data_IF_640106092935
#
_entry.id   IF_640106092935
#
_cell.length_a   1.000
_cell.length_b   1.000
_cell.length_c   1.000
_cell.angle_alpha   90.00
_cell.angle_beta   90.00
_cell.angle_gamma   90.00
#
_symmetry.space_group_name_H-M   'P 1'
#
loop_
_entity.id
_entity.type
_entity.pdbx_description
1 polymer ?
#
# COMPACT_ATOMS: atom_id res chain seq x y z
N UNK A 1 -4.13 -6.85 -16.94
CA UNK A 1 -2.41 -6.34 -16.57
C UNK A 1 -2.34 -5.48 -15.50
N UNK A 2 -1.74 -5.13 -15.31
CA UNK A 2 -1.51 -4.54 -13.91
C UNK A 2 -1.59 -3.10 -14.35
N UNK A 3 -2.62 -2.11 -13.26
CA UNK A 3 -3.07 -0.97 -13.37
C UNK A 3 -1.92 -0.53 -12.99
N UNK A 4 -1.40 0.94 -13.06
CA UNK A 4 -0.34 1.85 -12.57
C UNK A 4 -1.12 2.86 -11.36
N UNK A 5 -0.65 3.46 -10.80
CA UNK A 5 -1.13 4.35 -9.78
C UNK A 5 -1.06 5.68 -10.56
N UNK A 6 -1.87 6.13 -10.11
CA UNK A 6 -2.12 7.38 -10.98
C UNK A 6 -1.81 8.78 -9.95
N UNK A 7 -2.44 8.67 -8.79
CA UNK A 7 -2.16 9.68 -8.00
C UNK A 7 -2.30 8.73 -6.33
N UNK A 8 -1.54 9.66 -5.72
CA UNK A 8 -2.13 9.13 -3.94
C UNK A 8 -2.68 10.20 -3.43
N UNK A 9 -3.71 10.10 -2.34
CA UNK A 9 -3.70 11.48 -1.90
C UNK A 9 -3.72 10.70 -0.38
N UNK A 10 -3.15 11.89 0.67
CA UNK A 10 -3.75 11.70 2.28
C UNK A 10 -4.70 13.06 2.48
N UNK A 11 -5.52 12.57 3.52
CA UNK A 11 -6.78 13.93 3.99
C UNK A 11 -7.00 14.66 2.58
N UNK A 12 -7.15 14.71 1.74
CA UNK A 12 -7.72 14.91 0.43
C UNK A 12 -6.25 16.04 -0.26
N UNK A 13 -5.23 15.50 -0.05
CA UNK A 13 -3.75 16.29 -0.57
C UNK A 13 -3.31 15.15 -1.40
N UNK A 14 -2.84 15.21 -2.56
CA UNK A 14 -2.13 14.64 -3.62
C UNK A 14 -0.40 14.71 -3.09
N UNK A 15 0.08 13.49 -2.87
CA UNK A 15 1.45 13.20 -2.55
C UNK A 15 1.75 12.81 -3.41
N UNK A 16 3.65 13.35 -4.04
CA UNK A 16 4.64 12.91 -4.82
C UNK A 16 5.00 11.18 -4.30
N UNK A 17 5.90 10.46 -5.02
CA UNK A 17 5.56 9.14 -5.04
C UNK A 17 7.24 9.24 -3.54
N UNK A 18 7.88 10.19 -3.77
CA UNK A 18 8.86 10.65 -2.56
C UNK A 18 8.68 10.84 -1.25
N UNK A 19 7.17 11.06 -1.09
CA UNK A 19 6.58 11.26 0.17
C UNK A 19 6.82 10.17 1.26
N UNK A 20 6.55 10.62 2.60
CA UNK A 20 7.00 9.70 3.64
C UNK A 20 5.60 8.99 4.13
N UNK A 21 4.96 8.18 3.26
CA UNK A 21 3.50 7.40 3.36
C UNK A 21 4.17 6.63 4.72
N UNK A 22 5.02 6.38 5.52
CA UNK A 22 4.81 5.91 6.78
C UNK A 22 4.18 5.84 8.07
N UNK A 23 3.80 7.16 7.74
CA UNK A 23 3.41 7.96 9.07
C UNK A 23 2.04 8.71 9.20
N UNK A 24 1.68 7.77 7.80
CA UNK A 24 -0.45 8.33 7.69
C UNK A 24 -0.98 6.64 7.97
N UNK A 25 -2.35 7.42 9.00
CA UNK A 25 -2.82 6.51 9.27
C UNK A 25 -3.61 5.35 7.84
N UNK A 26 -4.08 6.10 6.63
CA UNK A 26 -4.80 6.33 5.50
C UNK A 26 -4.36 6.67 4.53
N UNK A 27 -3.93 6.16 3.31
CA UNK A 27 -4.05 6.64 1.92
C UNK A 27 -5.03 6.46 0.74
N UNK A 28 -5.47 7.14 0.10
CA UNK A 28 -6.51 7.11 -0.79
C UNK A 28 -5.50 6.73 -2.68
N UNK A 29 -6.07 6.06 -3.23
CA UNK A 29 -4.92 5.62 -4.36
C UNK A 29 -6.21 5.09 -5.32
N UNK A 30 -5.41 6.05 -6.23
CA UNK A 30 -6.17 6.30 -7.65
C UNK A 30 -5.45 5.20 -9.02
N UNK A 31 -6.13 4.86 -9.37
CA UNK A 31 -5.15 3.90 -10.82
C UNK A 31 -5.39 4.60 -12.31
N UNK A 32 -4.96 4.61 -13.06
CA UNK A 32 -5.06 5.04 -14.27
C UNK A 32 -5.72 4.36 -15.27
N UNK A 33 -6.23 2.63 -14.77
CA UNK A 33 -7.73 2.38 -14.97
C UNK A 33 -8.86 3.05 -14.36
N UNK A 34 -8.88 4.00 -13.73
CA UNK A 34 -10.19 4.70 -12.95
C UNK A 34 -10.60 3.72 -11.46
N UNK A 35 -9.96 2.95 -11.19
CA UNK A 35 -10.67 2.15 -9.75
C UNK A 35 -9.41 3.14 -8.68
N UNK A 36 -10.38 2.92 -8.09
CA UNK A 36 -9.83 3.66 -6.30
C UNK A 36 -9.66 2.70 -5.02
N UNK A 37 -8.41 2.57 -4.43
CA UNK A 37 -8.54 2.22 -3.28
C UNK A 37 -8.30 2.70 -2.07
N UNK A 38 -8.67 2.34 -0.65
CA UNK A 38 -7.86 2.79 0.49
C UNK A 38 -7.01 1.80 1.16
N UNK A 39 -6.09 2.64 1.69
CA UNK A 39 -4.68 1.97 2.06
C UNK A 39 -4.94 1.95 3.21
N UNK A 40 -5.12 1.46 4.17
CA UNK A 40 -5.56 1.67 5.56
C UNK A 40 -3.80 1.07 6.44
N UNK A 41 -3.68 1.62 7.31
CA UNK A 41 -2.66 1.24 8.32
C UNK A 41 -3.16 0.30 9.85
N UNK A 42 -3.01 -0.81 10.17
CA UNK A 42 -3.45 -1.50 11.12
C UNK A 42 -2.27 -1.19 12.11
N UNK A 43 -2.72 -0.43 13.05
CA UNK A 43 -2.04 0.20 14.35
C UNK A 43 -1.46 1.45 14.11
N UNK A 44 -0.77 1.99 14.87
CA UNK A 44 0.08 3.37 15.09
C UNK A 44 1.42 2.94 13.79
N UNK A 45 1.26 4.11 13.26
CA UNK A 45 2.05 4.40 12.03
C UNK A 45 3.62 4.70 12.64
N UNK A 46 4.07 4.47 14.14
CA UNK A 46 5.15 4.36 14.48
C UNK A 46 5.61 3.78 15.83
N UNK A 47 6.68 2.95 15.18
CA UNK A 47 7.14 1.87 15.90
C UNK A 47 6.73 0.51 15.80
N UNK A 48 7.18 -0.36 14.95
CA UNK A 48 7.03 -1.74 14.78
C UNK A 48 6.57 -1.91 13.04
N UNK A 49 6.56 -2.83 12.56
CA UNK A 49 6.34 -2.98 11.26
C UNK A 49 4.97 -3.06 11.07
N UNK A 50 4.88 -1.71 10.10
CA UNK A 50 3.23 -1.44 10.27
C UNK A 50 2.66 -2.48 9.01
N UNK A 51 1.48 -2.86 9.56
CA UNK A 51 0.53 -3.73 8.63
C UNK A 51 -0.49 -2.94 7.99
N UNK A 52 -0.12 -3.16 6.53
CA UNK A 52 -1.55 -2.37 6.36
C UNK A 52 -2.56 -3.13 5.12
N UNK A 53 -3.68 -2.61 5.52
CA UNK A 53 -4.85 -3.56 4.21
C UNK A 53 -5.09 -2.19 3.27
N UNK A 54 -5.14 -3.21 1.98
CA UNK A 54 -5.83 -2.55 0.72
C UNK A 54 -7.14 -2.80 0.42
N UNK A 55 -8.53 -1.83 0.62
CA UNK A 55 -9.71 -2.47 -0.03
C UNK A 55 -9.69 -1.72 -1.03
N UNK A 56 -10.63 -1.73 -1.70
CA UNK A 56 -11.20 -1.13 -3.00
C UNK A 56 -12.48 -0.60 -1.97
N UNK A 57 -12.18 1.23 -3.10
CA UNK A 57 -13.29 1.72 -2.61
C UNK A 57 -14.76 2.02 -3.40
N UNK A 58 -14.45 1.24 -4.58
CA UNK A 58 -15.71 0.65 -5.64
C UNK A 58 -16.82 0.04 -5.41
N UNK A 59 -15.93 -1.19 -4.13
CA UNK A 59 -17.29 -2.42 -3.63
C UNK A 59 -17.21 -3.11 -1.97
N UNK A 60 -15.85 -2.22 -1.44
CA UNK A 60 -15.16 -2.75 -0.04
C UNK A 60 -14.67 -3.50 -0.03
N UNK A 61 -14.18 -4.49 -0.83
CA UNK A 61 -13.86 -5.81 -0.74
C UNK A 61 -12.17 -5.50 -1.05
N UNK A 62 -11.50 -6.54 0.44
CA UNK A 62 -10.30 -6.51 0.83
C UNK A 62 -9.39 -7.25 -0.29
N UNK A 63 -8.91 -6.37 -1.75
CA UNK A 63 -7.44 -6.70 -2.31
C UNK A 63 -6.67 -7.20 -1.66
N UNK A 64 -6.07 -7.26 -0.59
CA UNK A 64 -4.72 -7.42 -0.16
C UNK A 64 -4.16 -6.80 0.93
N UNK A 65 -3.19 -7.32 1.70
CA UNK A 65 -2.22 -6.50 2.91
C UNK A 65 -0.80 -6.43 2.06
N UNK A 66 -0.25 -5.10 2.76
CA UNK A 66 1.06 -5.15 2.50
C UNK A 66 1.74 -4.73 4.07
N UNK A 67 3.04 -5.48 4.29
CA UNK A 67 3.80 -5.46 5.84
C UNK A 67 4.72 -5.11 5.50
N UNK A 68 5.09 -3.71 6.11
CA UNK A 68 7.03 -3.80 6.35
C UNK A 68 7.39 -4.86 6.57
N UNK A 69 8.51 -4.96 6.84
CA UNK A 69 9.71 -6.23 7.15
C UNK A 69 10.49 -5.56 8.64
N UNK A 70 10.46 -4.77 8.33
CA UNK A 70 11.85 -3.95 9.07
C UNK A 70 13.23 -3.51 8.02
N UNK A 71 13.84 -2.54 8.41
CA UNK A 71 15.03 -2.73 7.69
C UNK A 71 16.10 -3.18 8.19
N UNK A 72 16.49 -4.68 7.90
CA UNK A 72 17.86 -4.80 8.99
C UNK A 72 18.82 -4.01 9.11
N UNK A 73 19.07 -3.00 8.47
CA UNK A 73 19.67 -1.60 8.60
C UNK A 73 18.98 -0.21 8.13
N UNK A 74 19.20 0.86 8.71
CA UNK A 74 18.77 2.24 8.58
C UNK A 74 18.77 2.36 6.98
N UNK A 75 17.79 2.51 6.61
CA UNK A 75 16.88 3.37 5.59
C UNK A 75 16.55 2.03 4.28
N UNK A 76 16.58 0.86 4.81
CA UNK A 76 16.20 -0.36 3.81
C UNK A 76 14.55 -1.11 4.38
N UNK A 77 13.43 0.43 3.46
CA UNK A 77 12.11 -0.40 4.23
C UNK A 77 12.09 -1.54 2.85
N UNK A 78 11.69 -2.80 3.48
CA UNK A 78 11.12 -3.80 2.72
C UNK A 78 9.71 -4.12 3.06
N UNK A 79 9.06 -4.03 2.37
CA UNK A 79 7.24 -3.94 1.99
C UNK A 79 7.10 -6.05 1.51
N UNK A 80 6.89 -6.94 2.06
CA UNK A 80 5.77 -7.57 1.85
C UNK A 80 4.56 -8.28 1.55
N UNK A 81 4.03 -7.78 0.17
CA UNK A 81 2.48 -8.06 -0.06
C UNK A 81 1.71 -9.21 -0.24
N UNK A 82 0.58 -9.58 -0.27
CA UNK A 82 -0.18 -10.60 -0.39
C UNK A 82 -1.53 -10.22 -0.86
N UNK A 83 -1.66 -10.80 -1.61
CA UNK A 83 -3.10 -10.36 -2.16
C UNK A 83 -4.29 -11.50 -1.73
N UNK A 84 -5.53 -10.92 -1.19
CA UNK A 84 -6.23 -11.78 -0.48
C UNK A 84 -6.98 -12.62 -0.93
N UNK A 85 -7.34 -13.57 -0.56
CA UNK A 85 -7.55 -15.04 -0.93
C UNK A 85 -6.15 -15.59 -1.84
N UNK A 86 -5.26 -15.80 -2.03
CA UNK A 86 -4.46 -16.42 -2.74
C UNK A 86 -3.52 -17.11 -1.40
N UNK A 87 -2.96 -18.25 -2.12
CA UNK A 87 -2.10 -19.06 -1.63
C UNK A 87 -0.63 -18.63 -1.11
N UNK A 88 -0.36 -18.26 -3.21
CA UNK A 88 1.05 -17.72 -3.02
C UNK A 88 1.16 -16.46 -4.20
N UNK A 89 0.11 -15.75 -4.01
CA UNK A 89 0.24 -14.45 -4.67
C UNK A 89 0.84 -13.28 -3.97
N UNK A 90 2.12 -13.26 -3.37
CA UNK A 90 2.68 -12.15 -2.64
C UNK A 90 4.18 -12.26 -2.91
N UNK A 91 4.98 -11.07 -2.88
CA UNK A 91 5.98 -10.73 -3.01
C UNK A 91 6.49 -9.84 -2.46
N UNK A 92 8.22 -9.44 -2.58
CA UNK A 92 8.56 -8.10 -1.83
C UNK A 92 9.07 -6.95 -2.58
N UNK A 93 8.77 -5.93 -1.91
CA UNK A 93 9.19 -4.29 -2.77
C UNK A 93 9.92 -3.46 -1.99
N UNK A 94 10.47 -2.80 -2.50
CA UNK A 94 11.63 -1.79 -1.36
C UNK A 94 10.68 -0.20 -0.86
N UNK A 95 9.55 -0.31 -1.27
CA UNK A 95 8.77 0.70 -1.36
C UNK A 95 7.09 0.65 -0.88
N UNK A 96 6.24 1.09 0.34
CA UNK A 96 5.06 1.34 -0.13
C UNK A 96 4.45 1.33 -1.14
N UNK A 97 4.38 1.92 -1.91
CA UNK A 97 3.85 2.66 -3.24
C UNK A 97 3.80 1.31 -4.59
N UNK A 98 5.01 1.01 -4.47
CA UNK A 98 5.08 -0.19 -5.56
C UNK A 98 4.50 -2.00 -4.78
N UNK A 99 4.15 -1.75 -3.60
CA UNK A 99 3.84 -2.83 -2.80
C UNK A 99 2.24 -2.87 -2.88
N UNK A 100 1.59 -1.54 -2.66
CA UNK A 100 0.45 -1.03 -3.00
C UNK A 100 0.00 -1.49 -4.35
N UNK A 101 0.96 -1.03 -5.94
CA UNK A 101 0.37 -1.21 -7.12
C UNK A 101 0.68 -2.69 -7.03
N UNK A 102 1.27 -3.39 -6.60
CA UNK A 102 1.50 -4.91 -7.28
C UNK A 102 0.12 -5.95 -6.65
N UNK A 103 -0.69 -5.15 -5.72
CA UNK A 103 -2.32 -5.99 -5.53
C UNK A 103 -2.93 -4.87 -6.23
N UNK A 104 -2.87 -4.34 -7.03
CA UNK A 104 -3.62 -3.15 -8.08
C UNK A 104 -4.48 -4.35 -9.05
N UNK A 105 -5.52 -3.78 -10.13
CA UNK A 105 -5.82 -3.84 -11.34
C UNK A 105 -6.13 -3.21 -12.00
#
# INVERSE_FOLDING_TARGET
MQANIRSVTVQGRAQDRDADLDRVQQIEVETDTGHRYVVTCEGPPVGSPSDWKVTSADDGHLVGSVRLLGAGMPGATNYRYKRAGALLAGGKQFDLWNAVQSLLR
#
